data_IF_996699153952
#
_entry.id   IF_996699153952
#
_cell.length_a   1.000
_cell.length_b   1.000
_cell.length_c   1.000
_cell.angle_alpha   90.00
_cell.angle_beta   90.00
_cell.angle_gamma   90.00
#
_symmetry.space_group_name_H-M   'P 1'
#
loop_
_entity.id
_entity.type
_entity.pdbx_description
1 polymer ?
#
# COMPACT_ATOMS: atom_id res chain seq x y z
N UNK A 1 2.38 7.76 -5.32
CA UNK A 1 3.05 7.62 -6.41
C UNK A 1 4.12 8.04 -6.51
N UNK A 2 5.20 6.89 -6.83
CA UNK A 2 6.82 6.89 -6.33
C UNK A 2 7.82 7.25 -8.21
N UNK A 3 7.19 6.94 -9.44
CA UNK A 3 7.85 7.17 -10.44
C UNK A 3 8.42 8.25 -10.37
N UNK A 4 8.03 9.41 -10.16
CA UNK A 4 8.25 10.71 -10.42
C UNK A 4 9.87 10.68 -9.78
N UNK A 5 9.85 10.52 -8.82
CA UNK A 5 10.71 10.94 -7.39
C UNK A 5 12.32 9.77 -7.91
N UNK A 6 12.18 8.99 -9.49
CA UNK A 6 13.72 8.11 -9.40
C UNK A 6 13.66 8.99 -11.14
N UNK A 7 14.92 9.58 -11.02
CA UNK A 7 15.73 9.94 -12.35
C UNK A 7 16.68 8.67 -12.93
N UNK A 8 17.09 8.20 -12.36
CA UNK A 8 18.51 7.25 -12.78
C UNK A 8 17.83 5.77 -11.98
N UNK A 9 18.06 4.77 -12.50
CA UNK A 9 17.61 3.44 -11.79
C UNK A 9 19.04 2.76 -10.98
N UNK A 10 18.14 2.58 -9.60
CA UNK A 10 19.06 2.36 -8.35
C UNK A 10 20.11 1.21 -8.68
N UNK A 11 19.69 0.10 -9.40
CA UNK A 11 20.23 -1.09 -9.07
C UNK A 11 21.56 -0.88 -10.73
N UNK A 12 21.20 -0.51 -11.86
CA UNK A 12 22.37 0.13 -12.82
C UNK A 12 22.42 1.29 -12.47
N UNK A 13 22.35 2.10 -12.28
CA UNK A 13 22.26 3.50 -12.42
C UNK A 13 21.71 4.37 -13.76
N UNK A 14 21.59 3.40 -14.82
CA UNK A 14 21.40 3.92 -16.03
C UNK A 14 19.62 4.77 -15.88
N UNK A 15 19.57 5.33 -17.39
CA UNK A 15 18.23 6.40 -17.60
C UNK A 15 17.22 5.33 -17.30
N UNK A 16 16.21 5.89 -16.95
CA UNK A 16 14.86 4.98 -16.68
C UNK A 16 13.79 5.47 -17.77
N UNK A 17 13.15 4.90 -18.27
CA UNK A 17 12.46 4.47 -19.53
C UNK A 17 11.11 4.77 -19.15
N UNK A 18 10.10 4.85 -19.79
CA UNK A 18 8.54 4.96 -19.83
C UNK A 18 8.03 3.52 -19.83
N UNK A 19 8.71 2.80 -19.64
CA UNK A 19 7.88 1.88 -20.09
C UNK A 19 7.14 0.80 -18.80
N UNK A 20 6.03 0.53 -19.38
CA UNK A 20 4.41 -0.18 -18.72
C UNK A 20 4.15 -1.26 -18.49
N UNK A 21 4.80 -1.71 -17.63
CA UNK A 21 4.89 -3.29 -17.26
C UNK A 21 3.16 -3.92 -16.77
N UNK A 22 2.63 -4.44 -17.79
CA UNK A 22 1.00 -4.49 -17.46
C UNK A 22 1.41 -6.18 -16.86
N UNK A 23 1.86 -7.13 -16.81
CA UNK A 23 2.03 -8.35 -16.38
C UNK A 23 1.96 -7.89 -14.67
N UNK A 24 2.87 -7.15 -14.43
CA UNK A 24 3.49 -6.92 -13.09
C UNK A 24 2.17 -5.99 -12.21
N UNK A 25 1.49 -4.82 -13.53
CA UNK A 25 0.04 -4.19 -12.69
C UNK A 25 -0.75 -5.64 -12.54
N UNK A 26 -1.20 -6.37 -13.04
CA UNK A 26 -1.49 -7.58 -12.81
C UNK A 26 -1.60 -8.48 -11.33
N UNK A 27 -0.15 -9.23 -11.61
CA UNK A 27 0.14 -9.61 -10.13
C UNK A 27 0.01 -8.62 -8.94
N UNK A 28 0.68 -7.24 -8.70
CA UNK A 28 0.07 -6.43 -7.83
C UNK A 28 -1.44 -5.67 -7.47
N UNK A 29 -2.16 -5.96 -8.31
CA UNK A 29 -4.17 -6.53 -8.26
C UNK A 29 -4.47 -7.51 -7.56
N UNK A 30 -3.78 -8.42 -7.43
CA UNK A 30 -3.51 -9.73 -6.87
C UNK A 30 -2.91 -9.86 -5.37
N UNK A 31 -2.45 -9.26 -5.13
CA UNK A 31 -1.61 -9.21 -3.95
C UNK A 31 -2.84 -8.52 -2.80
N UNK A 32 -3.06 -9.32 -1.68
CA UNK A 32 -3.52 -9.08 -0.31
C UNK A 32 -2.89 -8.60 0.57
N UNK A 33 -2.89 -7.41 0.92
CA UNK A 33 -2.30 -6.92 2.19
C UNK A 33 -2.95 -6.45 3.63
N UNK A 34 -2.36 -6.99 4.79
CA UNK A 34 -3.03 -6.75 6.03
C UNK A 34 -3.18 -5.72 6.51
N UNK A 35 -4.38 -5.44 7.12
CA UNK A 35 -4.77 -4.16 7.72
C UNK A 35 -3.78 -3.41 8.29
N UNK A 36 -3.16 -2.17 8.67
CA UNK A 36 -2.31 -1.70 9.39
C UNK A 36 -2.91 -1.79 11.39
N UNK A 37 -4.21 -1.98 11.41
CA UNK A 37 -4.57 -2.59 12.60
C UNK A 37 -4.45 -4.17 13.15
N UNK A 38 -3.56 -4.57 11.99
CA UNK A 38 -3.46 -6.53 12.37
C UNK A 38 -2.83 -6.18 13.59
N UNK A 39 -1.95 -5.43 14.39
CA UNK A 39 -1.27 -5.18 15.49
C UNK A 39 -1.89 -5.73 16.89
N UNK A 40 -3.60 -4.69 16.23
CA UNK A 40 -4.47 -4.34 17.27
C UNK A 40 -5.22 -5.44 17.51
N UNK A 41 -5.13 -6.90 16.29
CA UNK A 41 -6.52 -7.60 16.50
C UNK A 41 -6.97 -7.65 15.15
N UNK A 42 -6.96 -7.02 14.15
CA UNK A 42 -7.55 -6.94 12.96
C UNK A 42 -7.06 -7.76 12.01
N UNK A 43 -7.81 -9.10 11.62
CA UNK A 43 -6.94 -9.89 10.75
C UNK A 43 -7.38 -10.36 9.33
N UNK A 44 -8.03 -9.16 8.87
CA UNK A 44 -8.27 -8.95 7.34
C UNK A 44 -7.48 -8.25 6.56
N UNK A 45 -7.45 -9.11 5.44
CA UNK A 45 -6.48 -9.09 4.46
C UNK A 45 -7.13 -8.39 3.27
N UNK A 46 -6.70 -7.59 2.45
CA UNK A 46 -7.60 -7.03 1.13
C UNK A 46 -6.40 -6.17 0.65
N UNK A 47 -6.53 -6.15 -0.95
CA UNK A 47 -6.21 -5.59 -2.37
C UNK A 47 -6.24 -4.46 -1.51
N UNK A 48 -4.99 -3.57 -2.21
CA UNK A 48 -4.45 -2.34 -2.16
C UNK A 48 -6.01 -1.41 -2.44
N UNK A 49 -6.67 -1.53 -3.50
CA UNK A 49 -7.97 -0.68 -3.53
C UNK A 49 -8.71 -0.79 -2.48
N UNK A 50 -9.09 -1.31 -1.55
CA UNK A 50 -10.41 -1.83 -0.60
C UNK A 50 -9.56 -1.38 1.06
N UNK A 51 -8.13 -1.44 1.16
CA UNK A 51 -7.91 -0.97 1.69
C UNK A 51 -7.98 -0.29 3.02
N UNK A 52 -7.75 0.87 1.91
CA UNK A 52 -8.07 2.79 2.77
C UNK A 52 -9.17 2.55 3.28
N UNK A 53 -10.40 2.43 3.16
CA UNK A 53 -11.85 2.28 3.05
C UNK A 53 -11.50 1.41 4.30
N UNK A 54 -11.24 0.56 4.44
CA UNK A 54 -11.40 -0.06 5.52
C UNK A 54 -10.71 0.07 6.77
N UNK A 55 -9.53 0.62 6.70
CA UNK A 55 -8.92 1.68 7.21
C UNK A 55 -9.58 2.75 7.94
N UNK A 56 -10.40 3.66 7.38
CA UNK A 56 -10.88 4.21 8.13
C UNK A 56 -12.36 4.37 8.91
N UNK A 57 -12.52 2.64 8.95
CA UNK A 57 -13.56 2.37 9.58
C UNK A 57 -13.66 1.13 10.05
N UNK A 58 -11.71 0.48 10.45
CA UNK A 58 -11.80 -0.75 11.06
C UNK A 58 -12.12 -0.75 12.20
N UNK A 59 -12.84 -1.30 13.38
CA UNK A 59 -12.65 -1.73 14.64
C UNK A 59 -11.78 -1.57 15.39
N UNK A 60 -10.83 -2.22 14.97
CA UNK A 60 -9.33 -2.17 15.62
C UNK A 60 -8.97 -0.80 15.38
N UNK A 61 -9.27 0.39 15.01
CA UNK A 61 -8.51 1.98 14.84
C UNK A 61 -8.63 2.33 16.39
N UNK A 62 -7.30 2.81 16.88
CA UNK A 62 -7.08 3.48 17.93
C UNK A 62 -7.90 4.83 17.95
N UNK A 63 -8.68 4.82 19.17
CA UNK A 63 -9.41 6.76 19.38
C UNK A 63 -8.37 7.27 19.72
N UNK A 64 -7.98 8.43 19.54
CA UNK A 64 -7.31 9.13 20.47
C UNK A 64 -8.16 9.73 21.58
N UNK A 65 -7.99 9.34 22.78
CA UNK A 65 -8.97 9.50 24.08
C UNK A 65 -8.70 10.83 24.44
N UNK A 66 -9.93 11.96 24.50
CA UNK A 66 -10.22 13.46 24.71
C UNK A 66 -9.44 13.16 26.20
N UNK A 67 -9.00 12.54 26.68
CA UNK A 67 -8.78 13.34 27.98
C UNK A 67 -7.12 13.83 28.11
N UNK A 68 -6.90 14.81 29.16
CA UNK A 68 -5.83 15.87 29.16
C UNK A 68 -4.94 15.47 29.66
#
# INVERSE_FOLDING_TARGET
NCRPKLTCCPTCRGPLGSIRNLAMEKVANSVLFPCKYASSGCEVTLPHTEKADHEELCEFRPYSCPCP
#
